data_IF_391959789391
#
_entry.id   IF_391959789391
#
_cell.length_a   1.000
_cell.length_b   1.000
_cell.length_c   1.000
_cell.angle_alpha   90.00
_cell.angle_beta   90.00
_cell.angle_gamma   90.00
#
_symmetry.space_group_name_H-M   'P 1'
#
loop_
_entity.id
_entity.type
_entity.pdbx_description
1 polymer ?
#
# COMPACT_ATOMS: atom_id res chain seq x y z
N UNK A 1 -28.58 -27.15 2.63
CA UNK A 1 -28.89 -25.65 2.78
C UNK A 1 -28.44 -25.66 4.22
N UNK A 2 -28.87 -26.05 4.97
CA UNK A 2 -28.66 -25.72 6.43
C UNK A 2 -26.92 -26.10 6.72
N UNK A 3 -26.96 -27.50 6.56
CA UNK A 3 -25.17 -27.81 6.62
C UNK A 3 -24.31 -26.88 5.93
N UNK A 4 -24.22 -26.40 5.26
CA UNK A 4 -23.65 -25.39 4.14
C UNK A 4 -23.18 -24.46 4.69
N UNK A 5 -24.82 -23.94 5.45
CA UNK A 5 -24.87 -22.74 6.13
C UNK A 5 -23.60 -22.75 7.88
N UNK A 6 -24.19 -23.71 8.53
CA UNK A 6 -23.24 -24.43 9.26
C UNK A 6 -21.82 -24.75 9.53
N UNK A 7 -21.59 -24.76 8.57
CA UNK A 7 -19.80 -24.65 7.94
C UNK A 7 -19.12 -23.48 8.11
N UNK A 8 -20.16 -23.05 6.95
CA UNK A 8 -19.70 -21.43 6.82
C UNK A 8 -19.49 -20.78 8.18
N UNK A 9 -20.00 -20.73 8.87
CA UNK A 9 -20.42 -20.09 10.20
C UNK A 9 -19.04 -20.07 11.27
N UNK A 10 -19.08 -21.90 11.34
CA UNK A 10 -18.10 -22.47 11.67
C UNK A 10 -16.60 -22.31 11.75
N UNK A 11 -16.37 -21.97 10.26
CA UNK A 11 -15.23 -21.59 9.51
C UNK A 11 -14.66 -20.41 9.64
N UNK A 12 -15.51 -19.30 10.53
CA UNK A 12 -14.90 -18.01 10.39
C UNK A 12 -13.45 -17.39 10.96
N UNK A 13 -12.93 -18.24 11.94
CA UNK A 13 -11.87 -18.63 12.47
C UNK A 13 -10.69 -18.55 11.26
N UNK A 14 -10.87 -19.82 10.40
CA UNK A 14 -10.18 -20.14 9.79
C UNK A 14 -9.86 -19.27 8.31
N UNK A 15 -10.69 -18.05 8.07
CA UNK A 15 -11.37 -16.75 7.46
C UNK A 15 -10.76 -16.47 7.44
N UNK A 16 -10.29 -15.90 9.07
CA UNK A 16 -9.54 -14.74 9.32
C UNK A 16 -8.12 -15.06 9.46
N UNK A 17 -7.57 -16.05 9.66
CA UNK A 17 -6.41 -16.94 9.37
C UNK A 17 -5.77 -16.99 7.96
N UNK A 18 -6.96 -17.15 6.89
CA UNK A 18 -6.88 -16.87 5.48
C UNK A 18 -6.49 -15.50 5.55
N UNK A 19 -7.26 -14.22 5.97
CA UNK A 19 -7.11 -13.07 5.66
C UNK A 19 -5.87 -12.68 5.92
N UNK A 20 -5.10 -13.10 7.09
CA UNK A 20 -4.12 -12.91 7.79
C UNK A 20 -2.56 -13.24 6.71
N UNK A 21 -2.88 -13.98 6.04
CA UNK A 21 -2.35 -14.95 5.01
C UNK A 21 -1.81 -13.91 4.01
N UNK A 22 -3.00 -13.80 3.62
CA UNK A 22 -3.44 -13.15 2.14
C UNK A 22 -3.07 -11.35 2.31
N UNK A 23 -2.87 -11.30 3.63
CA UNK A 23 -2.44 -9.82 3.96
C UNK A 23 -0.59 -10.12 3.98
N UNK A 24 -0.06 -10.55 4.27
CA UNK A 24 1.34 -11.61 4.35
C UNK A 24 1.58 -11.17 3.23
N UNK A 25 1.24 -11.97 2.09
CA UNK A 25 2.04 -12.46 0.64
C UNK A 25 1.49 -11.20 0.00
N UNK A 26 0.80 -10.32 0.14
CA UNK A 26 0.13 -8.89 -0.91
C UNK A 26 2.09 -7.80 0.06
N UNK A 27 1.92 -7.41 1.38
CA UNK A 27 2.98 -6.93 2.32
C UNK A 27 3.98 -7.46 1.46
N UNK A 28 4.75 -8.72 1.59
CA UNK A 28 6.01 -9.03 1.31
C UNK A 28 6.00 -8.90 -0.37
N UNK A 29 5.23 -9.34 -1.52
CA UNK A 29 5.68 -9.25 -3.14
C UNK A 29 5.89 -7.34 -2.70
N UNK A 30 4.87 -6.29 -2.75
CA UNK A 30 4.36 -4.99 -2.36
C UNK A 30 5.84 -4.84 -1.84
N UNK A 31 6.31 -5.39 -0.77
CA UNK A 31 7.35 -4.03 -0.42
C UNK A 31 8.43 -5.10 -0.98
N UNK A 32 8.95 -5.79 -0.60
CA UNK A 32 9.82 -6.48 -1.44
C UNK A 32 10.50 -6.01 -2.71
N UNK A 33 9.38 -5.78 -3.53
CA UNK A 33 9.57 -5.14 -4.99
C UNK A 33 10.11 -3.83 -4.83
N UNK A 34 10.09 -2.92 -3.96
CA UNK A 34 10.68 -1.84 -3.37
C UNK A 34 11.75 -1.55 -3.62
N UNK A 35 12.25 -2.60 -3.35
CA UNK A 35 14.34 -2.68 -3.36
C UNK A 35 14.51 -2.51 -4.89
N UNK A 36 13.80 -2.95 -5.64
CA UNK A 36 13.85 -2.65 -7.17
C UNK A 36 13.49 -1.08 -7.93
N UNK A 37 14.54 -0.95 -8.77
CA UNK A 37 14.23 0.38 -8.74
C UNK A 37 13.13 0.97 -9.41
N UNK A 38 12.68 0.19 -10.50
CA UNK A 38 11.39 0.79 -11.44
C UNK A 38 10.26 1.05 -10.26
N UNK A 39 9.95 0.18 -9.16
CA UNK A 39 8.82 0.38 -7.96
C UNK A 39 9.41 1.84 -7.06
N UNK A 40 10.76 1.74 -7.17
CA UNK A 40 11.41 2.61 -6.17
C UNK A 40 11.56 4.44 -6.65
N UNK A 41 11.29 4.44 -8.14
CA UNK A 41 10.75 5.39 -9.37
C UNK A 41 9.37 5.65 -9.10
N UNK A 42 8.83 4.29 -9.04
CA UNK A 42 7.55 4.53 -9.47
C UNK A 42 6.22 5.12 -7.82
N UNK A 43 7.12 5.55 -7.01
CA UNK A 43 6.30 5.89 -5.61
C UNK A 43 6.58 7.18 -5.66
N UNK A 44 7.33 7.73 -6.49
CA UNK A 44 7.91 9.50 -6.37
C UNK A 44 6.78 10.54 -6.23
N UNK A 45 5.60 10.36 -7.17
CA UNK A 45 4.36 11.19 -7.51
C UNK A 45 4.15 10.88 -5.71
N UNK A 46 3.58 9.42 -4.80
CA UNK A 46 2.96 10.04 -3.96
C UNK A 46 3.38 10.54 -2.63
N UNK A 47 5.22 10.47 -2.80
CA UNK A 47 5.42 10.54 -1.82
C UNK A 47 5.74 12.09 -1.64
N UNK A 48 6.25 13.07 -2.57
CA UNK A 48 6.78 14.10 -3.32
C UNK A 48 5.19 14.99 -2.94
N UNK A 49 3.52 14.60 -3.81
CA UNK A 49 2.70 15.68 -3.00
C UNK A 49 2.32 14.91 -1.99
N UNK A 50 2.52 14.25 -0.89
CA UNK A 50 2.24 14.00 0.52
C UNK A 50 2.52 14.85 1.28
N UNK A 51 1.79 15.88 2.45
CA UNK A 51 1.73 16.30 3.25
C UNK A 51 2.74 15.94 3.96
N UNK A 52 2.70 14.38 4.68
CA UNK A 52 3.42 14.00 5.33
C UNK A 52 4.60 13.22 4.91
N UNK A 53 4.96 13.54 4.02
CA UNK A 53 6.38 12.76 3.19
C UNK A 53 6.82 13.15 2.29
N UNK A 54 6.39 14.24 1.71
CA UNK A 54 7.49 15.37 1.18
C UNK A 54 8.62 15.75 1.59
N UNK A 55 8.89 15.87 2.79
CA UNK A 55 9.89 16.26 3.65
C UNK A 55 11.42 14.74 3.56
N UNK A 56 11.21 13.89 3.23
CA UNK A 56 12.07 12.60 2.81
C UNK A 56 12.92 12.92 1.43
N UNK A 57 12.23 13.58 0.81
CA UNK A 57 12.81 14.42 -0.27
C UNK A 57 13.59 15.23 -0.63
N UNK A 58 14.42 15.76 -1.45
CA UNK A 58 16.10 16.39 -1.05
C UNK A 58 15.01 17.66 -2.70
N UNK A 59 14.16 17.26 -3.55
CA UNK A 59 13.64 17.76 -4.50
C UNK A 59 12.66 18.21 -4.62
N UNK A 60 11.41 19.72 -4.68
CA UNK A 60 10.27 19.92 -5.08
C UNK A 60 9.56 19.00 -6.04
N UNK A 61 8.56 19.06 -5.48
CA UNK A 61 7.51 18.76 -6.57
C UNK A 61 6.95 20.12 -7.45
N UNK A 62 7.12 19.82 -9.16
CA UNK A 62 6.87 19.02 -9.24
C UNK A 62 7.98 18.63 -10.39
N UNK A 63 9.17 18.88 -9.87
CA UNK A 63 10.46 18.29 -10.81
C UNK A 63 10.40 17.00 -11.12
N UNK A 64 10.03 15.96 -9.98
CA UNK A 64 10.46 14.77 -10.46
C UNK A 64 9.62 14.37 -11.70
N UNK A 65 8.68 15.14 -12.37
CA UNK A 65 7.86 14.83 -13.43
C UNK A 65 8.56 14.96 -14.61
N UNK A 66 9.71 15.70 -14.86
CA UNK A 66 10.77 15.36 -15.68
C UNK A 66 11.87 14.07 -15.76
N UNK A 67 11.79 13.26 -14.58
CA UNK A 67 12.75 12.23 -14.50
C UNK A 67 11.59 11.27 -14.18
N UNK A 68 11.07 11.46 -14.88
CA UNK A 68 9.87 9.56 -14.62
C UNK A 68 10.18 8.61 -15.74
N UNK A 69 10.81 7.35 -15.34
CA UNK A 69 11.32 6.52 -16.31
C UNK A 69 9.89 5.77 -16.63
N UNK A 70 9.72 5.08 -17.49
CA UNK A 70 8.53 4.26 -17.87
C UNK A 70 9.24 3.25 -17.44
N UNK A 71 8.10 1.97 -17.04
CA UNK A 71 8.63 0.54 -16.67
C UNK A 71 9.23 -0.12 -17.45
N UNK A 72 10.20 -0.63 -17.45
CA UNK A 72 11.46 -1.46 -18.20
C UNK A 72 12.14 -0.60 -19.29
N UNK A 73 12.10 0.87 -18.54
CA UNK A 73 13.23 1.84 -19.38
C UNK A 73 13.69 2.53 -18.39
N UNK A 74 15.11 1.96 -18.76
CA UNK A 74 16.45 3.07 -17.43
C UNK A 74 17.08 4.02 -18.44
N UNK A 75 17.03 5.09 -17.94
CA UNK A 75 18.04 6.40 -18.35
C UNK A 75 18.62 7.01 -17.16
N UNK A 76 19.57 6.86 -17.41
CA UNK A 76 20.94 7.29 -16.56
C UNK A 76 20.66 7.98 -15.26
N UNK A 77 20.33 9.97 -16.42
CA UNK A 77 20.26 10.88 -16.06
C UNK A 77 18.96 10.86 -14.73
N UNK A 78 17.90 10.20 -15.02
CA UNK A 78 16.88 10.02 -13.99
C UNK A 78 17.49 9.06 -13.05
N UNK A 79 18.33 8.04 -13.26
CA UNK A 79 18.48 7.35 -12.10
C UNK A 79 19.72 8.11 -10.92
N UNK A 80 20.59 9.57 -11.53
CA UNK A 80 21.42 9.93 -10.72
C UNK A 80 20.63 11.61 -10.25
N UNK A 81 19.26 11.26 -10.78
CA UNK A 81 18.55 12.25 -10.40
C UNK A 81 17.83 11.72 -8.95
N UNK A 82 17.07 10.67 -9.47
CA UNK A 82 16.66 9.59 -8.13
C UNK A 82 17.38 9.58 -6.58
N UNK A 83 18.45 8.99 -7.34
CA UNK A 83 19.97 8.99 -6.19
C UNK A 83 19.85 10.49 -5.45
N UNK A 84 20.39 11.45 -5.53
CA UNK A 84 20.26 12.86 -5.37
C UNK A 84 18.87 13.06 -4.60
N UNK A 85 17.68 12.69 -5.09
CA UNK A 85 16.54 12.79 -4.14
C UNK A 85 16.56 12.32 -3.05
N UNK A 86 16.95 11.27 -2.84
CA UNK A 86 16.95 9.86 -1.70
C UNK A 86 15.96 9.07 -2.06
N UNK A 87 14.99 8.81 -3.40
CA UNK A 87 14.28 8.35 -3.85
C UNK A 87 14.29 6.98 -3.32
N UNK A 88 15.80 6.40 -3.73
CA UNK A 88 16.29 4.78 -3.68
C UNK A 88 16.13 4.60 -1.36
N UNK A 89 16.82 5.39 -0.66
CA UNK A 89 16.46 5.44 -0.04
C UNK A 89 15.29 4.97 1.24
N UNK A 90 14.80 6.10 0.23
CA UNK A 90 13.08 6.13 1.22
C UNK A 90 12.12 4.77 0.69
N UNK A 91 12.56 4.06 -0.27
CA UNK A 91 11.73 3.19 -0.92
C UNK A 91 12.09 1.63 -0.11
N UNK A 92 13.38 1.90 0.11
CA UNK A 92 14.05 0.27 0.77
C UNK A 92 13.62 0.61 2.36
N UNK A 93 13.19 1.87 2.92
CA UNK A 93 12.83 2.15 4.14
C UNK A 93 11.30 1.84 4.26
N UNK A 94 10.53 2.41 3.14
CA UNK A 94 9.46 2.18 2.93
C UNK A 94 8.69 0.47 2.70
N UNK A 95 9.77 -0.27 2.33
CA UNK A 95 9.38 -1.45 1.91
C UNK A 95 9.71 -2.62 2.79
N UNK A 96 10.90 -2.19 3.80
CA UNK A 96 10.73 -2.94 5.00
C UNK A 96 9.98 -2.63 6.05
N UNK A 97 9.46 -1.72 6.35
CA UNK A 97 7.98 -1.12 7.05
C UNK A 97 6.81 -2.02 6.25
N UNK A 98 6.64 -2.30 5.33
CA UNK A 98 5.93 -3.11 4.48
C UNK A 98 5.88 -4.51 5.12
N UNK A 99 7.01 -5.11 4.32
CA UNK A 99 7.29 -6.43 5.04
C UNK A 99 7.21 -6.54 6.59
N UNK A 100 7.99 -5.94 7.33
CA UNK A 100 7.26 -6.40 8.73
C UNK A 100 5.91 -5.90 9.63
N UNK A 101 5.35 -5.07 9.10
CA UNK A 101 3.83 -5.16 9.43
C UNK A 101 3.14 -6.45 8.56
N UNK A 102 3.51 -6.92 7.42
CA UNK A 102 2.70 -8.43 6.84
C UNK A 102 3.32 -9.52 7.55
N UNK A 103 4.73 -9.62 8.12
CA UNK A 103 4.68 -10.26 9.33
C UNK A 103 4.41 -10.29 10.55
N UNK A 104 4.28 -9.65 10.93
CA UNK A 104 3.31 -9.15 12.22
C UNK A 104 2.47 -9.62 12.45
N UNK A 105 1.41 -9.52 10.76
CA UNK A 105 0.12 -10.04 10.87
C UNK A 105 0.03 -11.49 10.52
N UNK A 106 0.87 -11.74 10.07
CA UNK A 106 0.94 -13.49 9.86
C UNK A 106 1.23 -13.95 11.07
N UNK A 107 2.34 -13.72 11.79
CA UNK A 107 2.54 -13.57 13.67
C UNK A 107 1.39 -13.38 14.12
N UNK A 108 0.39 -13.10 13.95
CA UNK A 108 -1.01 -12.97 14.68
C UNK A 108 -1.78 -14.40 14.59
N UNK A 109 -1.33 -15.13 13.59
CA UNK A 109 -2.10 -16.55 13.75
C UNK A 109 -1.35 -17.69 15.09
N UNK A 110 -0.27 -17.52 15.54
CA UNK A 110 0.49 -17.98 16.84
C UNK A 110 0.37 -17.22 17.66
N UNK A 111 0.49 -15.62 17.49
CA UNK A 111 0.52 -14.84 18.78
C UNK A 111 -0.51 -13.82 18.57
N UNK A 112 -1.44 -13.38 19.39
CA UNK A 112 -2.50 -12.53 19.56
C UNK A 112 -2.18 -11.02 19.93
N UNK A 113 -0.63 -10.71 20.42
CA UNK A 113 -0.56 -9.44 20.44
C UNK A 113 0.54 -9.01 18.74
N UNK A 114 0.74 -10.13 18.47
CA UNK A 114 1.93 -9.38 17.61
C UNK A 114 0.47 -9.38 16.14
N UNK A 115 -0.44 -10.02 16.28
CA UNK A 115 -1.46 -10.02 15.41
C UNK A 115 -2.32 -8.65 15.70
N UNK A 116 -2.41 -8.17 16.97
CA UNK A 116 -3.81 -7.05 17.03
C UNK A 116 -2.23 -6.24 16.99
N UNK A 117 -0.97 -5.85 17.27
CA UNK A 117 0.18 -4.95 16.32
C UNK A 117 -0.26 -5.01 14.95
N UNK A 118 -0.34 -6.16 14.09
CA UNK A 118 0.08 -6.38 13.28
C UNK A 118 -1.29 -5.79 12.11
N UNK A 119 -2.58 -5.87 12.85
CA UNK A 119 -3.89 -5.34 12.13
C UNK A 119 -3.90 -4.09 12.00
N UNK A 120 -3.37 -3.07 13.41
CA UNK A 120 -3.84 -1.96 13.72
C UNK A 120 -2.92 -1.30 12.41
N UNK A 121 -1.38 -1.90 12.80
CA UNK A 121 -0.92 -1.12 11.65
C UNK A 121 -1.12 -0.84 10.17
N UNK A 122 -1.68 -2.05 9.90
CA UNK A 122 -2.02 -2.62 8.37
C UNK A 122 -3.47 -1.44 7.85
N UNK A 123 -4.37 -1.44 9.11
CA UNK A 123 -5.39 -0.41 8.85
C UNK A 123 -4.80 0.85 8.93
N UNK A 124 -3.89 1.32 9.79
CA UNK A 124 -3.18 2.76 9.50
C UNK A 124 -2.24 2.89 8.10
N UNK A 125 -1.48 1.82 7.82
CA UNK A 125 -0.97 2.36 6.42
C UNK A 125 -2.02 2.37 5.52
N UNK A 126 -3.25 1.40 5.96
CA UNK A 126 -4.14 1.69 4.74
C UNK A 126 -4.75 2.82 4.21
N UNK A 127 -4.91 3.87 5.84
CA UNK A 127 -5.26 5.03 5.41
C UNK A 127 -3.88 6.29 5.03
N UNK A 128 -3.27 5.92 5.00
CA UNK A 128 -2.03 6.68 4.49
C UNK A 128 -1.85 6.61 3.07
N UNK A 129 -2.48 5.46 2.46
CA UNK A 129 -2.29 5.14 1.03
C UNK A 129 -3.41 5.77 0.62
N UNK A 130 -4.89 5.36 0.97
CA UNK A 130 -5.98 6.37 1.06
C UNK A 130 -6.32 7.50 0.79
N UNK A 131 -4.98 8.02 1.36
CA UNK A 131 -5.25 9.22 1.51
C UNK A 131 -4.19 10.12 0.25
N UNK A 132 -3.45 9.19 -0.49
CA UNK A 132 -3.09 9.81 -1.90
C UNK A 132 -3.98 9.95 -2.92
N UNK A 133 -5.10 9.45 -2.87
CA UNK A 133 -6.66 9.64 -4.02
C UNK A 133 -6.86 11.15 -3.80
N UNK A 134 -6.82 11.97 -2.20
CA UNK A 134 -6.69 13.39 -2.77
C UNK A 134 -5.31 14.23 -2.60
N UNK A 135 -4.40 13.53 -2.09
CA UNK A 135 -2.92 14.30 -2.60
C UNK A 135 -2.12 14.44 -3.28
N UNK A 136 -2.45 13.01 -4.36
CA UNK A 136 -1.52 12.79 -5.53
C UNK A 136 -2.68 13.13 -7.00
N UNK A 137 -2.32 14.17 -7.72
CA UNK A 137 -2.90 14.25 -8.94
C UNK A 137 -3.01 13.06 -9.98
N UNK A 138 -1.87 12.15 -9.63
CA UNK A 138 -1.19 11.04 -10.76
C UNK A 138 -2.28 9.97 -10.72
N UNK A 139 -2.94 9.98 -9.73
CA UNK A 139 -4.13 8.55 -9.51
C UNK A 139 -5.38 9.30 -10.23
N UNK A 140 -5.72 10.01 -10.67
CA UNK A 140 -6.76 10.11 -11.69
C UNK A 140 -5.84 10.29 -13.23
N UNK A 141 -6.47 10.66 -14.50
CA UNK A 141 -6.33 9.98 -15.42
C UNK A 141 -5.80 11.30 -16.18
N UNK A 142 -5.18 11.79 -16.26
CA UNK A 142 -4.69 13.37 -16.86
C UNK A 142 -4.77 13.70 -18.26
N UNK A 143 -4.95 14.93 -18.52
CA UNK A 143 -5.36 15.48 -19.69
C UNK A 143 -3.90 15.62 -20.35
N UNK A 144 -3.72 14.66 -20.99
CA UNK A 144 -2.10 14.67 -22.22
C UNK A 144 -2.74 15.49 -23.14
N UNK A 145 -3.68 15.28 -23.50
CA UNK A 145 -4.16 15.66 -24.89
C UNK A 145 -4.18 14.87 -26.10
N UNK A 146 -3.53 15.11 -27.58
CA UNK A 146 -3.62 14.44 -28.32
C UNK A 146 -4.22 14.94 -29.68
N UNK A 147 -4.17 13.93 -30.62
CA UNK A 147 -4.23 14.91 -32.47
C UNK A 147 -6.15 15.16 -31.84
N UNK A 148 -6.86 14.54 -30.81
CA UNK A 148 -8.16 14.66 -30.34
C UNK A 148 -8.33 15.07 -29.43
N UNK A 149 -9.34 15.91 -28.16
CA UNK A 149 -9.51 16.14 -26.97
C UNK A 149 -9.41 15.07 -26.51
N UNK A 150 -8.81 14.87 -25.36
CA UNK A 150 -8.72 13.93 -24.85
C UNK A 150 -10.66 13.82 -23.97
N UNK A 151 -11.40 12.43 -23.74
CA UNK A 151 -12.72 13.06 -23.39
C UNK A 151 -13.37 12.66 -21.73
N UNK A 152 -11.85 11.55 -21.40
CA UNK A 152 -12.03 11.56 -19.87
C UNK A 152 -11.03 11.59 -19.38
N UNK A 153 -11.14 12.68 -18.73
CA UNK A 153 -9.61 12.49 -17.39
C UNK A 153 -10.21 13.40 -16.46
N UNK A 154 -9.06 13.28 -15.41
CA UNK A 154 -9.59 14.01 -13.85
C UNK A 154 -10.55 13.12 -13.34
N UNK A 155 -10.95 13.47 -11.99
CA UNK A 155 -12.42 12.83 -11.22
C UNK A 155 -13.70 12.59 -12.00
N UNK A 156 -14.00 11.68 -12.18
CA UNK A 156 -13.82 10.52 -11.58
C UNK A 156 -12.75 9.13 -12.11
N UNK A 157 -12.28 9.47 -13.33
CA UNK A 157 -11.35 8.52 -14.24
C UNK A 157 -10.49 8.37 -13.34
N UNK A 158 -9.85 6.96 -13.08
CA UNK A 158 -9.17 6.28 -12.51
C UNK A 158 -7.67 6.34 -12.94
N UNK A 159 -6.54 6.33 -13.00
CA UNK A 159 -5.19 6.14 -13.76
C UNK A 159 -4.86 4.34 -13.20
N UNK A 160 -3.79 3.53 -13.39
CA UNK A 160 -3.71 2.29 -13.33
C UNK A 160 -3.25 2.80 -11.62
N UNK A 161 -1.95 4.07 -11.52
CA UNK A 161 -1.86 3.96 -9.74
C UNK A 161 -2.96 4.61 -8.79
N UNK A 162 -4.13 5.09 -9.48
CA UNK A 162 -5.43 5.34 -8.38
C UNK A 162 -5.88 3.81 -8.20
N UNK A 163 -6.38 3.48 -9.04
CA UNK A 163 -6.81 1.77 -9.23
C UNK A 163 -6.02 1.15 -8.00
N UNK A 164 -4.62 1.34 -8.07
CA UNK A 164 -3.49 0.30 -7.04
C UNK A 164 -3.57 0.99 -5.53
N UNK A 165 -4.38 2.41 -5.68
CA UNK A 165 -4.43 3.17 -4.54
C UNK A 165 -6.35 2.80 -3.95
N UNK A 166 -7.11 2.77 -5.17
CA UNK A 166 -8.11 2.71 -4.39
C UNK A 166 -8.83 1.18 -3.52
N UNK A 167 -8.15 0.16 -4.16
CA UNK A 167 -8.25 -1.46 -3.73
C UNK A 167 -7.66 -1.79 -2.44
N UNK A 168 -6.80 -0.36 -1.40
CA UNK A 168 -6.44 -0.73 -0.15
C UNK A 168 -7.22 -0.50 0.83
N UNK A 169 -8.60 -0.29 0.00
CA UNK A 169 -9.89 0.08 1.18
C UNK A 169 -10.43 -1.36 1.58
N UNK A 170 -9.84 -2.56 0.89
CA UNK A 170 -9.73 -3.69 1.28
C UNK A 170 -9.09 -4.36 2.71
N UNK A 171 -7.88 -3.58 2.52
CA UNK A 171 -6.78 -3.88 3.54
C UNK A 171 -6.94 -2.96 4.95
N UNK A 172 -8.00 -1.88 4.74
CA UNK A 172 -8.37 -1.40 5.89
C UNK A 172 -9.48 -1.52 6.47
N UNK A 173 -10.53 -2.51 5.71
CA UNK A 173 -11.10 -3.27 6.84
C UNK A 173 -10.85 -4.68 6.82
N UNK A 174 -9.75 -5.26 6.36
CA UNK A 174 -9.06 -6.66 6.68
C UNK A 174 -8.07 -6.67 8.10
N UNK A 175 -7.16 -4.95 8.06
CA UNK A 175 -6.84 -5.01 9.23
C UNK A 175 -7.44 -4.99 10.53
N UNK A 176 -9.04 -3.94 10.02
CA UNK A 176 -9.55 -3.88 11.82
C UNK A 176 -10.36 -5.63 12.04
N UNK A 177 -10.55 -6.53 10.55
CA UNK A 177 -11.18 -7.82 11.35
C UNK A 177 -9.98 -8.45 11.68
N UNK A 178 -8.73 -8.36 11.41
CA UNK A 178 -7.36 -9.54 12.15
C UNK A 178 -7.44 -8.71 13.22
N UNK A 179 -7.11 -7.07 13.59
CA UNK A 179 -7.39 -6.48 14.44
C UNK A 179 -8.43 -6.76 15.66
N UNK A 180 -9.27 -6.70 15.33
CA UNK A 180 -10.44 -7.15 16.50
C UNK A 180 -10.17 -8.82 17.16
N UNK A 181 -10.39 -9.18 16.54
CA UNK A 181 -9.92 -10.89 16.84
C UNK A 181 -9.11 -10.77 17.62
N UNK A 182 -7.46 -10.81 16.98
CA UNK A 182 -6.42 -10.84 17.83
C UNK A 182 -6.78 -9.96 19.37
N UNK A 183 -7.48 -9.04 19.76
CA UNK A 183 -8.25 -8.66 20.85
C UNK A 183 -9.28 -9.29 21.56
N UNK A 184 -10.01 -9.88 20.74
CA UNK A 184 -11.00 -11.11 21.47
C UNK A 184 -10.36 -12.11 22.27
N UNK A 185 -8.65 -12.71 21.25
CA UNK A 185 -8.18 -13.72 22.00
C UNK A 185 -7.67 -13.35 23.14
N UNK A 186 -6.91 -11.57 23.35
CA UNK A 186 -6.04 -11.61 24.29
C UNK A 186 -7.11 -11.17 25.82
N UNK A 187 -8.38 -10.62 25.55
CA UNK A 187 -9.11 -10.50 26.52
C UNK A 187 -9.96 -12.14 26.93
N UNK A 188 -9.93 -12.69 26.20
CA UNK A 188 -10.10 -14.64 26.55
C UNK A 188 -8.93 -15.61 27.41
N UNK A 189 -7.85 -15.01 27.07
CA UNK A 189 -6.17 -15.63 28.23
C UNK A 189 -6.28 -14.19 29.12
N UNK A 190 -6.91 -13.41 29.50
CA UNK A 190 -6.94 -12.51 30.25
C UNK A 190 -8.24 -13.17 31.46
N UNK A 191 -9.28 -13.27 31.44
CA UNK A 191 -10.13 -13.76 32.11
C UNK A 191 -9.85 -15.50 32.35
#
# INVERSE_FOLDING_TARGET
MRYTLEFLAKSQSNFIHLMRISIFIVMAWIGGLKAFQYEADGIVPFVANSPFMSFFYQKSAPEYQTYKNPEGKTVQKNIDWHQTNGTYAFSYALGSVIVVIGLLTLAGIWSAKLGLIGGILTFGMSLVTLSFLVTTPEVYVPNLGGDFATPHYGFPYLSGAGRLVLKDIIMLAAGLVVASDSAQRLLKSCS
#
